data_IF_578844624731
#
_entry.id   IF_578844624731
#
_cell.length_a   1.000
_cell.length_b   1.000
_cell.length_c   1.000
_cell.angle_alpha   90.00
_cell.angle_beta   90.00
_cell.angle_gamma   90.00
#
_symmetry.space_group_name_H-M   'P 1'
#
loop_
_entity.id
_entity.type
_entity.pdbx_description
1 polymer ?
#
# COMPACT_ATOMS: atom_id res chain seq x y z
N UNK A 1 24.08 -17.91 13.43
CA UNK A 1 24.19 -18.65 14.07
C UNK A 1 22.91 -19.68 13.12
N UNK A 2 23.94 -19.89 12.14
CA UNK A 2 23.22 -21.29 11.03
C UNK A 2 24.59 -22.32 11.64
N UNK A 3 25.62 -21.79 11.29
CA UNK A 3 26.67 -23.08 11.77
C UNK A 3 26.72 -23.61 13.47
N UNK A 4 26.50 -22.94 14.32
CA UNK A 4 26.54 -23.46 15.30
C UNK A 4 25.60 -24.47 15.71
N UNK A 5 24.29 -24.36 15.02
CA UNK A 5 22.97 -25.65 15.44
C UNK A 5 23.19 -26.95 14.63
N UNK A 6 24.00 -26.57 13.20
CA UNK A 6 23.92 -27.38 11.75
C UNK A 6 25.07 -28.77 12.02
N UNK A 7 25.57 -28.50 13.24
CA UNK A 7 27.12 -30.04 13.56
C UNK A 7 27.87 -30.24 12.36
N UNK A 8 28.52 -29.15 11.92
CA UNK A 8 29.03 -29.38 10.23
C UNK A 8 28.65 -30.24 9.41
N UNK A 9 26.73 -30.07 9.55
CA UNK A 9 26.51 -30.94 8.10
C UNK A 9 26.96 -29.84 7.01
N UNK A 10 27.33 -30.83 5.90
CA UNK A 10 28.19 -30.12 4.26
C UNK A 10 26.41 -29.74 4.05
N UNK A 11 26.95 -28.32 3.48
CA UNK A 11 25.40 -28.09 2.70
C UNK A 11 25.80 -28.64 1.61
N UNK A 12 24.65 -29.95 1.12
CA UNK A 12 24.77 -29.73 -0.27
C UNK A 12 24.26 -28.83 -1.02
N UNK A 13 24.79 -28.43 -2.12
CA UNK A 13 24.27 -27.69 -3.28
C UNK A 13 22.84 -27.49 -3.47
N UNK A 14 22.49 -28.85 -4.15
CA UNK A 14 21.44 -29.63 -4.39
C UNK A 14 19.94 -28.95 -3.32
N UNK A 15 20.47 -29.30 -2.08
CA UNK A 15 19.19 -28.76 -0.84
C UNK A 15 19.43 -26.79 -1.02
N UNK A 16 20.33 -26.07 -1.30
CA UNK A 16 20.77 -24.74 -0.98
C UNK A 16 19.84 -24.30 -2.23
N UNK A 17 19.84 -25.09 -3.62
CA UNK A 17 19.38 -24.50 -4.57
C UNK A 17 17.58 -25.50 -4.28
N UNK A 18 17.39 -25.74 -3.93
CA UNK A 18 16.26 -26.18 -3.77
C UNK A 18 15.45 -25.76 -2.74
N UNK A 19 16.05 -24.93 -1.77
CA UNK A 19 15.97 -23.84 -0.75
C UNK A 19 15.38 -22.44 -1.23
N UNK A 20 16.90 -22.43 -1.87
CA UNK A 20 16.52 -20.88 -2.96
C UNK A 20 14.85 -20.84 -3.55
N UNK A 21 15.08 -21.97 -4.64
CA UNK A 21 13.85 -22.03 -5.42
C UNK A 21 12.41 -22.18 -4.73
N UNK A 22 12.68 -22.26 -3.30
CA UNK A 22 10.95 -22.02 -2.33
C UNK A 22 10.92 -20.96 -1.92
N UNK A 23 12.03 -19.98 -2.28
CA UNK A 23 11.40 -18.38 -1.50
C UNK A 23 10.33 -17.81 -2.33
N UNK A 24 10.05 -17.28 -2.19
CA UNK A 24 9.23 -16.21 -3.06
C UNK A 24 9.95 -14.94 -3.86
N UNK A 25 10.09 -15.15 -4.99
CA UNK A 25 10.92 -13.91 -5.84
C UNK A 25 10.96 -12.77 -5.27
N UNK A 26 10.07 -11.88 -4.36
CA UNK A 26 9.83 -10.83 -3.60
C UNK A 26 10.95 -10.72 -2.48
N UNK A 27 11.06 -12.08 -1.68
CA UNK A 27 12.09 -12.10 -0.36
C UNK A 27 13.20 -11.16 -0.51
N UNK A 28 13.76 -10.39 -0.34
CA UNK A 28 14.89 -9.38 -0.06
C UNK A 28 15.39 -10.01 0.69
N UNK A 29 17.22 -10.11 1.40
CA UNK A 29 18.16 -10.21 2.17
C UNK A 29 17.57 -9.40 3.23
N UNK A 30 17.20 -8.29 3.55
CA UNK A 30 17.07 -7.79 4.60
C UNK A 30 15.69 -8.50 5.54
N UNK A 31 14.39 -8.15 4.69
CA UNK A 31 13.43 -9.72 4.82
C UNK A 31 13.73 -11.11 5.10
N UNK A 32 14.76 -11.91 4.81
CA UNK A 32 15.17 -13.05 5.67
C UNK A 32 15.70 -12.83 6.77
N UNK A 33 16.73 -11.76 6.75
CA UNK A 33 17.29 -11.44 7.87
C UNK A 33 16.76 -11.69 8.89
N UNK A 34 15.49 -10.78 8.86
CA UNK A 34 14.17 -10.18 9.87
C UNK A 34 13.91 -11.51 10.39
N UNK A 35 13.34 -12.19 9.40
CA UNK A 35 12.68 -13.56 9.72
C UNK A 35 12.80 -14.00 10.42
N UNK A 36 14.66 -15.03 9.78
CA UNK A 36 15.28 -15.67 10.55
C UNK A 36 15.39 -15.17 12.21
N UNK A 37 16.03 -13.89 12.24
CA UNK A 37 15.93 -13.18 13.97
C UNK A 37 14.57 -13.53 14.24
N UNK A 38 13.11 -12.88 14.23
CA UNK A 38 12.09 -13.26 14.39
C UNK A 38 11.77 -14.54 15.07
N UNK A 39 12.35 -15.44 13.93
CA UNK A 39 11.45 -16.82 14.49
C UNK A 39 12.22 -17.29 15.38
N UNK A 40 13.70 -17.55 15.67
CA UNK A 40 14.38 -18.11 16.79
C UNK A 40 14.59 -17.45 17.83
N UNK A 41 14.00 -16.05 18.13
CA UNK A 41 13.48 -15.55 19.16
C UNK A 41 12.38 -16.19 19.48
N UNK A 42 11.45 -16.19 18.84
CA UNK A 42 9.71 -16.55 19.36
C UNK A 42 9.80 -18.38 19.71
N UNK A 43 11.00 -19.50 18.78
CA UNK A 43 10.89 -20.63 18.23
C UNK A 43 12.38 -21.21 18.59
N UNK A 44 13.02 -21.25 19.31
CA UNK A 44 14.49 -21.41 18.79
C UNK A 44 14.12 -22.98 19.05
N UNK A 45 13.30 -24.43 19.47
CA UNK A 45 13.60 -25.42 19.29
C UNK A 45 12.89 -25.63 18.00
N UNK A 46 12.59 -25.14 16.84
CA UNK A 46 12.10 -25.02 15.51
C UNK A 46 13.12 -25.14 14.55
N UNK A 47 12.88 -25.96 13.56
CA UNK A 47 13.65 -26.18 12.31
C UNK A 47 12.79 -24.76 11.40
N UNK A 48 13.42 -23.50 11.07
CA UNK A 48 12.93 -23.11 10.03
C UNK A 48 12.96 -23.39 8.55
N UNK A 49 11.66 -23.36 7.67
CA UNK A 49 11.31 -23.55 6.59
C UNK A 49 11.45 -22.48 5.75
N UNK A 50 11.50 -22.58 4.69
CA UNK A 50 11.26 -21.18 3.40
C UNK A 50 9.90 -20.94 3.64
N UNK A 51 8.87 -21.63 3.64
CA UNK A 51 8.05 -21.13 3.87
C UNK A 51 7.47 -20.02 5.17
N UNK A 52 8.03 -20.13 5.96
CA UNK A 52 7.84 -19.54 7.45
C UNK A 52 8.71 -17.71 6.93
N UNK A 53 9.96 -17.79 5.97
CA UNK A 53 10.32 -16.80 5.86
C UNK A 53 9.43 -15.81 4.82
N UNK A 54 9.00 -16.56 3.87
CA UNK A 54 7.49 -16.06 2.85
C UNK A 54 6.65 -15.83 3.80
N UNK A 55 6.30 -16.26 4.94
CA UNK A 55 5.32 -15.76 5.69
C UNK A 55 5.73 -14.34 6.28
N UNK A 56 6.81 -14.38 6.99
CA UNK A 56 7.34 -13.56 7.73
C UNK A 56 7.79 -12.14 6.52
N UNK A 57 8.03 -12.70 5.09
CA UNK A 57 8.50 -11.68 4.29
C UNK A 57 6.78 -10.65 3.60
N UNK A 58 6.10 -11.91 3.20
CA UNK A 58 4.74 -11.01 3.62
C UNK A 58 4.38 -10.52 4.38
N UNK A 59 4.49 -10.80 5.60
CA UNK A 59 3.90 -9.85 6.97
C UNK A 59 4.42 -8.61 6.56
N UNK A 60 5.83 -8.21 6.58
CA UNK A 60 6.83 -7.52 6.54
C UNK A 60 6.29 -6.18 5.56
N UNK A 61 5.68 -7.00 4.38
CA UNK A 61 5.44 -6.24 3.04
C UNK A 61 3.97 -5.87 3.21
N UNK A 62 2.90 -6.47 3.90
CA UNK A 62 1.83 -6.11 4.51
C UNK A 62 1.23 -4.71 5.32
N UNK A 63 2.83 -4.97 6.06
CA UNK A 63 2.73 -4.20 7.16
C UNK A 63 3.56 -2.76 6.86
N UNK A 64 4.60 -2.74 5.80
CA UNK A 64 4.91 -1.81 5.24
C UNK A 64 3.83 -0.94 3.92
N UNK A 65 3.30 -1.79 3.48
CA UNK A 65 2.03 -1.00 2.90
C UNK A 65 1.52 0.18 2.62
N UNK A 66 1.69 1.38 2.13
CA UNK A 66 1.07 2.49 2.67
C UNK A 66 -0.77 2.64 2.75
N UNK A 67 -0.96 2.85 3.22
CA UNK A 67 -2.68 2.88 3.30
C UNK A 67 -3.17 3.95 2.63
N UNK A 68 -4.51 3.36 2.16
CA UNK A 68 -5.10 5.14 0.91
C UNK A 68 -5.19 6.05 1.60
N UNK A 69 -5.24 6.60 2.76
CA UNK A 69 -4.93 7.93 3.42
C UNK A 69 -3.80 8.54 3.26
N UNK A 70 -2.73 7.56 3.38
CA UNK A 70 -1.21 8.47 3.52
C UNK A 70 -0.99 8.18 1.85
N UNK A 71 -1.79 7.48 1.16
CA UNK A 71 -1.11 7.88 -0.34
C UNK A 71 -2.29 8.85 -1.19
N UNK A 72 -3.04 8.82 -0.42
CA UNK A 72 -4.14 10.59 -0.47
C UNK A 72 -3.29 11.39 -0.11
N UNK A 73 -2.87 11.45 0.89
CA UNK A 73 -2.20 12.72 1.57
C UNK A 73 -0.87 12.86 0.98
N UNK A 74 -0.23 12.15 0.63
CA UNK A 74 0.90 12.62 -0.39
C UNK A 74 0.39 12.82 -2.00
N UNK A 75 -0.55 12.34 -2.75
CA UNK A 75 -1.20 12.92 -4.02
C UNK A 75 -1.32 14.56 -3.55
N UNK A 76 -2.02 14.46 -2.83
CA UNK A 76 -2.44 16.32 -2.26
C UNK A 76 -1.21 17.13 -2.47
N UNK A 77 0.01 16.54 -1.00
CA UNK A 77 0.99 17.45 -0.99
C UNK A 77 1.77 17.41 -2.67
N UNK A 78 1.38 16.46 -3.26
CA UNK A 78 2.34 16.77 -4.33
C UNK A 78 1.34 17.32 -5.57
N UNK A 79 0.27 17.67 -5.05
CA UNK A 79 -0.46 18.49 -6.04
C UNK A 79 -1.19 17.77 -7.21
N UNK A 80 -1.43 16.39 -7.11
CA UNK A 80 -1.86 15.03 -7.92
C UNK A 80 -3.44 15.61 -7.75
N UNK A 81 -4.35 16.08 -8.72
CA UNK A 81 -5.47 16.18 -8.90
C UNK A 81 -6.26 15.60 -10.53
N UNK A 82 -5.70 15.21 -11.06
CA UNK A 82 -6.05 15.01 -12.30
C UNK A 82 -6.77 13.26 -12.27
N UNK A 83 -7.64 12.45 -12.67
CA UNK A 83 -8.10 11.09 -12.27
C UNK A 83 -7.27 10.02 -12.55
N UNK A 84 -6.65 10.18 -13.95
CA UNK A 84 -5.89 9.66 -14.41
C UNK A 84 -4.21 9.14 -14.16
N UNK A 85 -4.29 10.61 -13.27
CA UNK A 85 -2.76 11.15 -12.76
C UNK A 85 -2.89 9.75 -11.35
N UNK A 86 -3.65 10.20 -10.82
CA UNK A 86 -4.19 9.66 -9.41
C UNK A 86 -3.77 8.31 -9.36
N UNK A 87 -4.95 7.46 -10.31
CA UNK A 87 -4.42 5.84 -10.62
C UNK A 87 -3.23 5.31 -11.03
N UNK A 88 -2.31 6.45 -12.08
CA UNK A 88 -0.90 5.98 -12.19
C UNK A 88 0.00 5.90 -10.93
N UNK A 89 -0.46 7.30 -10.14
CA UNK A 89 0.39 7.04 -8.69
C UNK A 89 0.30 5.65 -8.14
N UNK A 90 -1.33 5.82 -7.93
CA UNK A 90 -1.40 4.49 -6.81
C UNK A 90 -1.20 3.39 -7.74
N UNK A 91 -1.00 3.14 -8.24
CA UNK A 91 -0.11 1.82 -9.53
C UNK A 91 1.21 1.60 -9.27
N UNK A 92 1.86 2.67 -9.55
CA UNK A 92 3.45 3.14 -9.39
C UNK A 92 3.78 2.41 -7.69
N UNK A 93 3.21 3.10 -6.62
CA UNK A 93 3.39 3.40 -5.56
C UNK A 93 3.18 1.79 -5.23
N UNK A 94 1.69 0.77 -5.45
CA UNK A 94 1.58 -0.30 -5.01
C UNK A 94 2.54 -1.45 -5.63
N UNK A 95 3.49 -1.01 -6.83
CA UNK A 95 4.32 -2.13 -7.70
C UNK A 95 5.49 -1.81 -7.01
N UNK A 96 6.40 -0.34 -6.43
CA UNK A 96 7.34 -0.15 -5.77
C UNK A 96 6.96 -1.03 -4.55
N UNK A 97 6.40 -1.16 -3.85
CA UNK A 97 5.87 -1.82 -2.40
C UNK A 97 5.80 -3.25 -2.59
N UNK A 98 5.09 -3.49 -3.42
CA UNK A 98 5.49 -5.51 -4.06
C UNK A 98 7.08 -5.51 -4.68
N UNK A 99 7.85 -4.86 -4.98
CA UNK A 99 9.03 -4.83 -5.17
C UNK A 99 9.90 -5.16 -4.00
N UNK A 100 9.37 -4.92 -3.02
CA UNK A 100 9.85 -4.45 -1.37
C UNK A 100 10.51 -3.58 -1.13
N UNK A 101 10.04 -1.90 -1.97
CA UNK A 101 10.54 -0.78 -1.46
C UNK A 101 9.33 -1.19 -0.02
N UNK A 102 10.08 0.30 0.68
CA UNK A 102 9.20 0.53 1.47
C UNK A 102 8.60 1.70 1.25
N UNK A 103 6.90 2.09 2.57
CA UNK A 103 6.38 2.56 2.04
C UNK A 103 6.48 4.42 2.02
N UNK A 104 7.59 4.58 2.12
CA UNK A 104 7.89 5.95 2.55
C UNK A 104 8.66 6.30 0.84
N UNK A 105 9.68 5.26 0.80
CA UNK A 105 10.49 5.51 -0.66
C UNK A 105 9.65 5.62 -1.88
N UNK A 106 8.63 4.26 -1.73
CA UNK A 106 7.73 4.21 -2.77
C UNK A 106 6.74 5.47 -2.87
N UNK A 107 5.74 6.04 -1.95
CA UNK A 107 5.45 7.29 -2.31
C UNK A 107 6.72 8.60 -2.84
N UNK A 108 7.81 8.55 -2.28
CA UNK A 108 8.81 9.36 -2.81
C UNK A 108 9.46 9.14 -3.98
N UNK A 109 9.30 7.95 -4.51
CA UNK A 109 10.38 7.53 -5.92
C UNK A 109 8.89 7.57 -7.02
N UNK A 110 7.60 7.65 -7.16
CA UNK A 110 6.34 7.53 -7.59
C UNK A 110 6.01 9.19 -8.28
N UNK A 111 6.50 9.81 -7.14
CA UNK A 111 5.99 11.23 -7.43
C UNK A 111 7.55 11.78 -8.48
N UNK A 112 8.79 11.28 -8.43
CA UNK A 112 10.08 11.82 -8.78
C UNK A 112 10.13 11.03 -10.34
N UNK A 113 9.11 9.66 -10.82
CA UNK A 113 8.91 9.50 -11.92
C UNK A 113 8.33 9.71 -12.70
N UNK A 114 7.10 10.50 -12.36
CA UNK A 114 6.21 11.47 -13.39
C UNK A 114 6.11 12.77 -12.81
N UNK A 115 7.14 13.98 -13.04
CA UNK A 115 6.88 15.07 -12.11
C UNK A 115 5.88 15.78 -13.43
N UNK A 116 5.94 15.28 -14.77
CA UNK A 116 5.35 16.12 -15.57
C UNK A 116 3.88 15.97 -15.84
N UNK A 117 4.18 14.16 -15.76
CA UNK A 117 2.33 13.95 -15.45
C UNK A 117 1.20 14.45 -14.79
N UNK A 118 1.60 14.47 -13.31
CA UNK A 118 1.49 14.62 -12.22
C UNK A 118 1.03 16.57 -11.74
N UNK A 119 2.00 17.52 -12.65
CA UNK A 119 1.63 18.36 -12.68
C UNK A 119 0.11 19.07 -13.54
N UNK A 120 -0.78 18.90 -13.30
CA UNK A 120 -2.03 19.21 -13.96
C UNK A 120 -2.32 20.53 -13.53
N UNK A 121 -1.78 21.85 -14.32
CA UNK A 121 -1.59 22.96 -14.23
C UNK A 121 -2.73 23.72 -13.76
N UNK A 122 -2.66 24.24 -12.27
CA UNK A 122 -3.34 25.34 -11.79
C UNK A 122 -2.98 26.52 -12.70
N UNK A 123 -3.30 26.75 -13.70
CA UNK A 123 -2.19 27.61 -14.16
C UNK A 123 -3.07 29.18 -13.89
N UNK A 124 -3.99 29.31 -13.47
CA UNK A 124 -5.02 30.45 -13.37
C UNK A 124 -5.22 31.08 -11.89
N UNK A 125 -4.90 30.38 -10.67
CA UNK A 125 -4.46 31.04 -9.11
C UNK A 125 -5.59 31.05 -8.62
N UNK A 126 -7.07 30.63 -9.18
CA UNK A 126 -8.33 30.60 -8.19
C UNK A 126 -8.04 29.40 -7.65
N UNK A 127 -8.25 29.66 -6.45
CA UNK A 127 -8.67 28.73 -5.55
C UNK A 127 -9.98 29.24 -5.29
N UNK A 128 -11.29 28.31 -5.81
CA UNK A 128 -12.79 27.91 -5.72
C UNK A 128 -13.13 27.96 -4.34
N UNK A 129 -13.24 27.91 -2.81
CA UNK A 129 -12.99 27.26 -1.72
C UNK A 129 -14.74 26.39 -2.03
N UNK A 130 -14.33 25.46 -1.80
CA UNK A 130 -15.64 24.03 -1.74
C UNK A 130 -16.65 24.79 -0.72
N UNK A 131 -17.88 25.26 -1.66
CA UNK A 131 -19.14 25.91 -0.73
C UNK A 131 -19.36 24.52 -0.53
N UNK A 132 -19.87 23.87 0.73
CA UNK A 132 -20.51 22.91 1.31
C UNK A 132 -22.32 23.34 0.43
N UNK A 133 -22.55 23.38 -0.49
CA UNK A 133 -23.92 23.20 -0.47
C UNK A 133 -24.67 21.96 0.04
N UNK A 134 -25.12 21.80 1.47
CA UNK A 134 -25.83 20.97 1.53
C UNK A 134 -26.96 21.76 1.48
N UNK A 135 -27.49 22.27 0.85
CA UNK A 135 -28.79 22.32 0.45
C UNK A 135 -29.59 21.44 0.18
N UNK A 136 -30.06 20.76 1.70
CA UNK A 136 -31.13 20.04 1.72
C UNK A 136 -32.45 21.12 1.10
N UNK A 137 -33.08 20.55 -0.19
CA UNK A 137 -33.69 21.15 -0.45
C UNK A 137 -35.13 20.63 0.54
N UNK A 138 -36.09 22.16 0.82
CA UNK A 138 -37.08 22.21 1.46
C UNK A 138 -38.29 21.49 0.71
N UNK A 139 -38.47 20.46 0.85
CA UNK A 139 -39.95 19.35 0.42
C UNK A 139 -40.60 20.50 0.18
N UNK A 140 -41.27 21.20 -0.26
CA UNK A 140 -42.35 22.12 0.17
C UNK A 140 -43.64 21.33 0.58
N UNK A 141 -44.30 21.56 1.33
CA UNK A 141 -44.99 20.73 1.82
C UNK A 141 -46.25 21.48 2.15
N UNK A 142 -47.08 21.89 0.90
CA UNK A 142 -47.61 21.50 0.02
C UNK A 142 -48.52 20.34 -0.94
N UNK A 143 -47.40 19.63 -1.50
CA UNK A 143 -47.31 17.98 -2.06
C UNK A 143 -48.06 17.27 -1.15
N UNK A 144 -48.07 17.18 0.42
CA UNK A 144 -48.72 16.39 1.22
C UNK A 144 -49.94 16.63 1.97
N UNK A 145 -50.63 17.36 1.67
CA UNK A 145 -52.16 17.77 2.37
C UNK A 145 -52.54 18.22 0.76
N UNK A 146 -53.87 17.13 0.44
CA UNK A 146 -55.02 16.82 -0.90
C UNK A 146 -55.47 17.90 -0.49
N UNK A 147 -55.78 19.00 -1.15
CA UNK A 147 -57.12 19.87 -1.36
C UNK A 147 -58.20 19.71 -1.75
N UNK A 148 -59.00 19.74 -0.63
CA UNK A 148 -60.27 18.80 -0.32
C UNK A 148 -60.93 20.95 -1.75
N UNK A 149 -61.47 20.71 -2.74
CA UNK A 149 -62.44 21.12 -3.22
C UNK A 149 -63.61 21.74 -2.68
N UNK A 150 -63.71 22.69 -2.23
CA UNK A 150 -65.01 23.53 -1.87
C UNK A 150 -66.61 23.10 -3.18
N UNK A 151 -67.23 22.30 -2.86
CA UNK A 151 -68.72 22.33 -3.29
C UNK A 151 -69.41 23.44 -2.90
N UNK A 152 -70.12 23.93 -4.13
CA UNK A 152 -70.80 25.11 -3.96
C UNK A 152 -71.36 25.59 -2.80
#
# INVERSE_FOLDING_TARGET
MIRHHHGDATFDVEYVNMFHGELDPKVTLPMALEAVRSFYAAQSDKWMQAADINAYAKRMRDRNRPSEAAICDAMQRAGITGVREEQAYRRAVNQMVAEGKNAQDALQAAFSMQPDKFITANRNGRIQPRQNVLTRQPTRLRDILGEEKPTD
#
